data_IF_918169219891
#
_entry.id   IF_918169219891
#
_cell.length_a   1.000
_cell.length_b   1.000
_cell.length_c   1.000
_cell.angle_alpha   90.00
_cell.angle_beta   90.00
_cell.angle_gamma   90.00
#
_symmetry.space_group_name_H-M   'P 1'
#
loop_
_entity.id
_entity.type
_entity.pdbx_description
1 polymer ?
#
# COMPACT_ATOMS: atom_id res chain seq x y z
N UNK A 1 -15.41 3.12 5.59
CA UNK A 1 -13.96 2.70 6.24
C UNK A 1 -12.66 4.02 6.29
N UNK A 2 -12.12 4.07 7.12
CA UNK A 2 -11.43 5.40 7.41
C UNK A 2 -10.29 5.31 6.57
N UNK A 3 -9.71 4.33 5.74
CA UNK A 3 -9.00 4.17 4.54
C UNK A 3 -9.49 4.78 3.09
N UNK A 4 -10.54 4.45 2.84
CA UNK A 4 -11.44 5.58 1.93
C UNK A 4 -11.32 6.87 2.05
N UNK A 5 -11.02 7.86 3.19
CA UNK A 5 -11.46 9.05 3.31
C UNK A 5 -9.42 9.41 2.54
N UNK A 6 -8.85 8.27 3.12
CA UNK A 6 -7.64 8.90 2.74
C UNK A 6 -6.96 8.49 1.60
N UNK A 7 -7.59 7.87 1.28
CA UNK A 7 -7.54 7.43 -0.41
C UNK A 7 -8.39 8.70 -1.27
N UNK A 8 -9.50 9.07 -1.55
CA UNK A 8 -9.71 10.44 -1.75
C UNK A 8 -9.15 11.69 -0.83
N UNK A 9 -8.11 11.91 -0.39
CA UNK A 9 -7.49 12.87 0.20
C UNK A 9 -5.82 12.75 -0.60
N UNK A 10 -5.55 10.99 -1.27
CA UNK A 10 -4.32 11.22 -1.99
C UNK A 10 -3.17 11.25 -0.98
N UNK A 11 -3.23 11.07 0.14
CA UNK A 11 -2.76 11.30 1.23
C UNK A 11 -1.51 10.12 1.17
N UNK A 12 -0.56 10.08 1.78
CA UNK A 12 0.52 9.36 2.24
C UNK A 12 0.26 8.45 3.40
N UNK A 13 0.08 7.39 3.39
CA UNK A 13 0.04 6.79 4.55
C UNK A 13 1.20 5.93 5.17
N UNK A 14 1.58 6.32 6.31
CA UNK A 14 2.42 5.37 7.26
C UNK A 14 2.09 3.79 7.20
N UNK A 15 3.53 2.76 6.75
CA UNK A 15 3.00 1.73 7.13
C UNK A 15 4.63 1.10 6.84
N UNK A 16 4.54 -0.18 7.19
CA UNK A 16 5.87 -0.99 6.85
C UNK A 16 5.57 -2.47 6.15
N UNK A 17 7.03 -2.38 5.01
CA UNK A 17 6.98 -3.89 4.48
C UNK A 17 7.08 -4.93 5.55
N UNK A 18 6.25 -5.92 5.44
CA UNK A 18 6.48 -7.48 6.31
C UNK A 18 7.35 -8.41 5.55
N UNK A 19 7.22 -8.81 4.39
CA UNK A 19 7.96 -9.42 4.02
C UNK A 19 7.59 -9.60 2.19
N UNK A 20 8.82 -9.99 0.90
CA UNK A 20 8.36 -10.42 -0.03
C UNK A 20 7.66 -11.42 -0.16
N UNK A 21 6.96 -11.65 -0.99
CA UNK A 21 5.70 -12.57 -1.75
C UNK A 21 6.03 -12.68 -3.42
N UNK A 22 5.23 -13.54 -4.21
CA UNK A 22 4.97 -14.09 -5.32
C UNK A 22 4.58 -12.67 -5.84
N UNK A 23 4.97 -12.14 -6.80
CA UNK A 23 4.79 -10.81 -7.31
C UNK A 23 4.76 -9.69 -6.88
N UNK A 24 5.22 -9.68 -5.81
CA UNK A 24 5.38 -8.30 -4.43
C UNK A 24 6.02 -8.58 -3.25
N UNK A 25 5.47 -7.31 -2.83
CA UNK A 25 5.66 -7.23 -1.35
C UNK A 25 4.48 -7.06 -0.72
N UNK A 26 4.35 -7.39 0.90
CA UNK A 26 3.19 -7.46 1.87
C UNK A 26 3.56 -6.26 2.79
N UNK A 27 2.78 -5.36 2.96
CA UNK A 27 3.10 -4.66 3.82
C UNK A 27 1.77 -4.20 4.74
N UNK A 28 2.32 -3.77 6.10
CA UNK A 28 1.24 -3.17 6.77
C UNK A 28 0.92 -1.95 6.61
N UNK A 29 -0.52 -1.13 6.55
CA UNK A 29 -0.79 0.01 6.47
C UNK A 29 -2.20 -0.13 7.56
N UNK A 30 -2.23 0.58 8.63
CA UNK A 30 -3.48 1.18 9.25
C UNK A 30 -4.13 -0.31 9.83
N UNK A 31 -3.34 -1.48 10.31
CA UNK A 31 -4.19 -2.76 10.56
C UNK A 31 -4.55 -3.00 9.68
N UNK A 32 -4.04 -2.59 8.12
CA UNK A 32 -4.57 -3.73 7.29
C UNK A 32 -3.56 -4.47 6.25
N UNK A 33 -3.58 -5.75 5.93
CA UNK A 33 -2.37 -6.30 5.10
C UNK A 33 -2.76 -5.91 3.69
N UNK A 34 -1.56 -5.82 2.89
CA UNK A 34 -1.90 -4.86 1.58
C UNK A 34 -1.37 -5.58 1.01
N UNK A 35 -0.54 -5.23 -0.63
CA UNK A 35 0.26 -5.90 -1.59
C UNK A 35 0.67 -4.72 -2.35
N UNK A 36 1.77 -4.44 -2.95
CA UNK A 36 2.56 -3.57 -3.66
C UNK A 36 3.15 -4.85 -4.30
N UNK A 37 2.92 -4.61 -6.19
CA UNK A 37 3.53 -5.15 -7.13
C UNK A 37 4.73 -4.76 -7.14
N UNK A 38 5.91 -5.74 -7.78
CA UNK A 38 6.52 -5.59 -8.23
C UNK A 38 7.27 -4.25 -9.10
N UNK A 39 6.29 -4.62 -9.88
CA UNK A 39 6.09 -3.29 -10.95
C UNK A 39 6.25 -1.67 -10.68
N UNK A 40 5.20 -1.49 -9.94
CA UNK A 40 5.37 -0.21 -8.85
C UNK A 40 6.65 0.03 -8.04
N UNK A 41 6.98 -1.24 -7.39
CA UNK A 41 8.25 -1.10 -6.48
C UNK A 41 9.38 -0.33 -7.27
N UNK A 42 9.18 -0.93 -8.24
CA UNK A 42 10.82 -1.05 -9.17
C UNK A 42 10.64 0.72 -9.36
N UNK A 43 9.56 1.58 -9.87
CA UNK A 43 9.42 2.87 -10.20
C UNK A 43 9.92 3.74 -9.11
N UNK A 44 10.45 3.46 -7.72
CA UNK A 44 10.75 4.09 -6.85
C UNK A 44 11.97 3.18 -5.75
N UNK A 45 13.21 3.66 -6.19
CA UNK A 45 14.17 2.90 -5.83
C UNK A 45 14.39 3.16 -4.02
N UNK A 46 13.96 3.60 -3.32
CA UNK A 46 13.70 4.28 -1.73
C UNK A 46 12.52 4.15 -2.07
N UNK A 47 11.51 3.71 -0.82
CA UNK A 47 10.15 3.99 0.02
C UNK A 47 11.31 4.70 1.47
N UNK A 48 11.43 6.21 0.66
CA UNK A 48 11.41 6.89 1.69
C UNK A 48 10.99 7.08 2.80
N UNK A 49 10.74 6.52 4.22
CA UNK A 49 9.93 6.74 5.11
C UNK A 49 9.14 5.99 5.33
N UNK A 50 9.09 5.11 4.52
CA UNK A 50 7.70 4.37 5.04
C UNK A 50 6.32 4.22 4.61
N UNK A 51 6.49 5.36 3.62
CA UNK A 51 5.41 6.01 3.46
C UNK A 51 4.52 5.61 2.26
N UNK A 52 3.23 5.02 1.88
CA UNK A 52 2.59 4.33 1.01
C UNK A 52 1.67 5.53 0.12
N UNK A 53 1.59 5.31 -1.36
CA UNK A 53 0.48 5.89 -1.80
C UNK A 53 -0.64 4.97 -1.80
N UNK A 54 -2.07 4.94 -1.55
CA UNK A 54 -3.34 4.19 -2.07
C UNK A 54 -3.48 4.43 -3.58
N UNK A 55 -3.00 3.06 -3.89
CA UNK A 55 -4.00 3.30 -5.43
C UNK A 55 -4.95 3.03 -5.83
N UNK A 56 -5.52 1.55 -5.24
CA UNK A 56 -6.90 1.20 -5.29
C UNK A 56 -7.55 0.41 -3.76
N UNK A 57 -8.52 1.02 -3.76
CA UNK A 57 -9.60 -0.25 -2.06
C UNK A 57 -10.62 -0.81 -3.03
N UNK A 58 -10.10 -1.71 -2.64
CA UNK A 58 -11.86 -2.80 -3.33
C UNK A 58 -12.39 -2.99 -1.88
N UNK A 59 -13.58 -2.17 -1.51
CA UNK A 59 -14.04 -2.71 -0.01
C UNK A 59 -14.91 -3.67 0.10
N UNK A 60 -15.05 -4.26 -0.89
CA UNK A 60 -16.05 -5.58 -0.69
C UNK A 60 -15.24 -6.93 -0.61
N UNK A 61 -13.67 -6.73 -1.05
CA UNK A 61 -13.10 -7.95 -0.97
C UNK A 61 -12.04 -7.63 -0.30
N UNK A 62 -11.78 -6.34 0.88
CA UNK A 62 -10.94 -5.94 1.60
C UNK A 62 -9.36 -5.51 0.74
N UNK A 63 -9.54 -6.06 -0.43
CA UNK A 63 -8.24 -5.42 -1.46
C UNK A 63 -8.04 -4.46 -1.26
N UNK A 64 -6.51 -3.51 -0.94
CA UNK A 64 -6.05 -2.55 -1.14
C UNK A 64 -4.40 -2.70 -1.76
N UNK A 65 -4.24 -1.97 -2.85
CA UNK A 65 -2.76 -1.92 -3.50
C UNK A 65 -2.62 -0.64 -2.99
N UNK A 66 -1.27 -1.04 -2.70
CA UNK A 66 -0.46 0.56 -2.52
C UNK A 66 0.89 0.33 -3.22
N UNK A 67 1.55 1.63 -3.30
CA UNK A 67 2.98 2.03 -4.19
C UNK A 67 4.20 3.20 -3.47
#
# INVERSE_FOLDING_TARGET
>A
MELNKIWRTNTKVKGFIIKKVKGGYSVAIAGFITFIPFRCYKKRKRISNDRFTIESINPKRMNIVVF
#
